data_IF_127155170031
#
_entry.id   IF_127155170031
#
_cell.length_a   1.000
_cell.length_b   1.000
_cell.length_c   1.000
_cell.angle_alpha   90.00
_cell.angle_beta   90.00
_cell.angle_gamma   90.00
#
_symmetry.space_group_name_H-M   'P 1'
#
loop_
_entity.id
_entity.type
_entity.pdbx_description
1 polymer ?
#
# COMPACT_ATOMS: atom_id res chain seq x y z
N UNK A 1 -10.25 23.94 -4.26
CA UNK A 1 -11.66 23.10 -4.77
C UNK A 1 -13.29 23.55 -4.79
N UNK A 2 -13.64 23.88 -5.63
CA UNK A 2 -15.38 24.57 -5.57
C UNK A 2 -16.43 23.33 -5.03
N UNK A 3 -16.89 23.05 -4.26
CA UNK A 3 -17.75 21.72 -3.99
C UNK A 3 -18.94 21.80 -5.13
N UNK A 4 -18.63 22.62 -5.79
CA UNK A 4 -19.55 21.91 -7.22
C UNK A 4 -18.96 21.16 -8.03
N UNK A 5 -17.23 21.24 -8.13
CA UNK A 5 -16.80 20.45 -9.43
C UNK A 5 -16.24 18.83 -8.94
N UNK A 6 -16.86 19.07 -7.62
CA UNK A 6 -16.28 17.27 -7.23
C UNK A 6 -17.16 16.30 -7.56
N UNK A 7 -18.67 16.63 -8.41
CA UNK A 7 -19.49 15.95 -9.05
C UNK A 7 -19.18 15.51 -10.60
N UNK A 8 -17.72 16.06 -11.43
CA UNK A 8 -17.56 15.57 -12.37
C UNK A 8 -16.78 14.72 -12.89
N UNK A 9 -15.50 14.48 -11.73
CA UNK A 9 -14.03 13.64 -11.77
C UNK A 9 -14.69 11.69 -11.56
N UNK A 10 -15.53 11.29 -11.20
CA UNK A 10 -15.60 9.94 -10.87
C UNK A 10 -17.36 9.15 -11.20
N UNK A 11 -17.05 8.34 -11.51
CA UNK A 11 -18.75 7.41 -11.90
C UNK A 11 -19.20 7.70 -11.31
N UNK A 12 -21.05 8.41 -11.66
CA UNK A 12 -21.35 9.59 -10.77
C UNK A 12 -22.19 8.25 -10.06
N UNK A 13 -22.23 8.21 -8.82
CA UNK A 13 -23.07 7.44 -7.71
C UNK A 13 -24.14 8.25 -8.00
N UNK A 14 -25.09 7.54 -8.11
CA UNK A 14 -26.45 8.22 -8.33
C UNK A 14 -27.35 8.14 -6.51
N UNK A 15 -28.39 8.67 -6.54
CA UNK A 15 -29.48 8.48 -5.54
C UNK A 15 -30.08 7.40 -5.54
N UNK A 16 -30.31 6.87 -6.46
CA UNK A 16 -31.13 5.58 -6.60
C UNK A 16 -30.06 4.51 -6.52
N UNK A 17 -28.88 4.61 -7.02
CA UNK A 17 -28.05 3.38 -6.80
C UNK A 17 -27.75 3.25 -4.99
N UNK A 18 -27.16 4.76 -4.72
CA UNK A 18 -26.95 4.32 -3.23
C UNK A 18 -28.23 3.98 -2.70
N UNK A 19 -30.03 4.18 -2.98
CA UNK A 19 -31.05 3.76 -2.28
C UNK A 19 -31.08 2.44 -2.44
N UNK A 20 -30.51 1.54 -3.70
CA UNK A 20 -30.45 0.42 -4.27
C UNK A 20 -29.50 -0.42 -3.05
N UNK A 21 -28.37 0.24 -3.24
CA UNK A 21 -27.29 -0.51 -2.50
C UNK A 21 -27.42 -0.32 -0.79
N UNK A 22 -28.37 0.38 -0.24
CA UNK A 22 -28.69 0.34 1.67
C UNK A 22 -29.59 -0.83 1.48
N UNK A 23 -30.68 -1.44 0.54
CA UNK A 23 -31.30 -2.60 0.53
C UNK A 23 -30.17 -3.92 0.83
N UNK A 24 -29.68 -3.55 0.25
CA UNK A 24 -28.21 -4.75 0.12
C UNK A 24 -27.20 -4.63 1.79
N UNK A 25 -27.18 -3.71 1.68
CA UNK A 25 -25.89 -3.38 2.97
C UNK A 25 -26.62 -1.98 3.87
N UNK A 26 -27.90 -2.67 4.70
CA UNK A 26 -28.41 -1.76 6.07
C UNK A 26 -27.94 -1.39 6.79
N UNK A 27 -26.60 -0.54 6.52
CA UNK A 27 -25.37 0.09 7.53
C UNK A 27 -26.54 1.35 8.17
N UNK A 28 -27.30 2.22 7.53
CA UNK A 28 -27.76 3.68 7.65
C UNK A 28 -29.25 3.47 6.89
N UNK A 29 -30.50 4.58 7.15
CA UNK A 29 -30.90 4.70 6.34
C UNK A 29 -31.10 5.90 4.99
N UNK A 30 -31.68 5.79 4.26
CA UNK A 30 -31.87 6.61 2.86
C UNK A 30 -32.42 8.38 3.40
N UNK A 31 -32.46 8.31 4.59
CA UNK A 31 -32.90 9.40 4.80
C UNK A 31 -31.72 10.14 6.24
N UNK A 32 -31.35 9.29 6.70
CA UNK A 32 -29.87 9.60 7.11
C UNK A 32 -28.44 10.07 6.59
N UNK A 33 -28.82 9.54 5.25
CA UNK A 33 -27.50 10.09 4.29
C UNK A 33 -28.06 10.98 4.07
N UNK A 34 -28.98 11.48 3.63
CA UNK A 34 -29.80 12.62 3.21
C UNK A 34 -29.14 14.02 3.99
N UNK A 35 -29.18 13.24 5.18
CA UNK A 35 -28.93 14.23 6.66
C UNK A 35 -27.63 14.50 6.73
N UNK A 36 -26.81 13.14 6.43
CA UNK A 36 -25.51 13.67 6.52
C UNK A 36 -24.82 14.30 5.45
N UNK A 37 -25.54 14.25 4.01
CA UNK A 37 -24.83 15.36 3.18
C UNK A 37 -25.45 16.60 3.15
N UNK A 38 -26.37 16.61 3.73
CA UNK A 38 -26.41 18.38 4.20
C UNK A 38 -25.54 18.54 4.75
N UNK A 39 -25.28 17.49 6.17
CA UNK A 39 -24.40 18.40 7.32
C UNK A 39 -22.50 18.36 6.99
N UNK A 40 -22.48 17.63 5.61
CA UNK A 40 -21.38 17.32 5.25
C UNK A 40 -20.88 17.22 3.79
N UNK A 41 -20.88 18.92 3.30
CA UNK A 41 -20.99 19.18 2.00
C UNK A 41 -19.73 18.79 0.89
N UNK A 42 -18.72 18.46 2.17
CA UNK A 42 -17.19 18.14 1.00
C UNK A 42 -17.58 16.63 1.01
N UNK A 43 -17.98 16.21 1.27
CA UNK A 43 -18.85 14.81 0.81
C UNK A 43 -19.63 14.24 -0.58
N UNK A 44 -18.92 13.52 -1.26
CA UNK A 44 -19.71 12.91 -2.77
C UNK A 44 -20.50 11.67 -2.11
N UNK A 45 -21.54 11.46 -3.54
CA UNK A 45 -22.05 10.28 -3.42
C UNK A 45 -21.62 8.85 -3.38
N UNK A 46 -20.45 9.15 -3.72
CA UNK A 46 -19.24 7.86 -3.90
C UNK A 46 -18.23 7.77 -3.09
N UNK A 47 -18.08 8.54 -2.21
CA UNK A 47 -17.84 8.63 -1.01
C UNK A 47 -18.88 7.59 0.15
N UNK A 48 -20.02 7.96 -0.08
CA UNK A 48 -20.85 7.45 0.50
C UNK A 48 -20.81 5.89 0.03
N UNK A 49 -21.15 5.49 -1.16
CA UNK A 49 -20.76 4.59 -1.33
C UNK A 49 -20.01 3.70 -1.12
N UNK A 50 -18.58 4.48 -1.29
CA UNK A 50 -17.22 3.58 -0.62
C UNK A 50 -17.48 2.99 0.67
N UNK A 51 -17.80 4.00 1.71
CA UNK A 51 -18.36 3.64 2.97
C UNK A 51 -19.09 2.64 3.08
N UNK A 52 -20.26 2.68 2.24
CA UNK A 52 -21.38 1.52 2.88
C UNK A 52 -20.61 0.56 2.40
N UNK A 53 -19.95 0.02 1.00
CA UNK A 53 -19.44 -1.05 0.40
C UNK A 53 -18.19 -1.77 1.64
N UNK A 54 -17.02 -0.38 1.88
CA UNK A 54 -15.97 -0.81 2.88
C UNK A 54 -16.81 -1.11 4.33
N UNK A 55 -17.43 -1.30 4.81
CA UNK A 55 -17.81 -1.51 6.65
C UNK A 55 -19.10 -2.42 6.62
N UNK A 56 -19.64 -2.92 5.08
CA UNK A 56 -20.49 -3.90 4.97
C UNK A 56 -21.46 -3.89 5.37
N UNK A 57 -22.04 -5.38 5.35
CA UNK A 57 -23.91 -4.88 6.24
C UNK A 57 -24.06 -5.55 7.46
N UNK A 58 -23.08 -5.31 8.25
CA UNK A 58 -22.62 -5.75 9.74
C UNK A 58 -22.38 -4.77 10.47
N UNK A 59 -22.14 -3.48 10.13
CA UNK A 59 -21.06 -2.71 10.81
C UNK A 59 -22.11 -1.46 11.64
N UNK A 60 -21.40 -1.26 12.83
CA UNK A 60 -22.48 -0.06 13.37
C UNK A 60 -22.97 1.49 12.75
N UNK A 61 -23.95 1.69 12.56
CA UNK A 61 -23.64 2.78 11.73
C UNK A 61 -23.28 4.27 12.71
N UNK A 62 -23.00 4.45 14.02
CA UNK A 62 -21.85 5.45 14.21
C UNK A 62 -20.83 5.59 13.61
N UNK A 63 -19.67 3.88 13.30
CA UNK A 63 -18.65 3.93 12.64
C UNK A 63 -18.83 5.05 10.94
N UNK A 64 -19.89 4.59 10.41
CA UNK A 64 -20.52 5.07 8.74
C UNK A 64 -20.11 7.12 9.08
N UNK A 65 -21.01 7.26 10.15
CA UNK A 65 -21.23 8.67 10.76
C UNK A 65 -19.86 9.01 10.67
N UNK A 66 -18.97 8.32 11.61
CA UNK A 66 -17.51 9.06 11.99
C UNK A 66 -16.66 9.16 10.97
N UNK A 67 -16.53 8.20 9.66
CA UNK A 67 -15.89 8.12 8.43
C UNK A 67 -16.23 9.42 7.40
N UNK A 68 -17.68 9.36 7.64
CA UNK A 68 -18.28 10.49 6.76
C UNK A 68 -17.75 12.36 6.91
N UNK A 69 -17.90 12.25 8.23
CA UNK A 69 -17.52 13.04 9.07
C UNK A 69 -15.97 13.45 9.06
N UNK A 70 -15.12 12.80 9.14
CA UNK A 70 -13.77 12.46 8.91
C UNK A 70 -13.18 13.06 7.18
N UNK A 71 -13.66 12.16 6.30
CA UNK A 71 -13.87 13.25 4.75
C UNK A 71 -13.86 14.01 4.79
N UNK A 72 -14.99 14.76 5.19
CA UNK A 72 -15.42 15.98 5.19
C UNK A 72 -14.47 17.20 6.07
N UNK A 73 -14.11 16.69 6.76
CA UNK A 73 -13.19 17.86 7.64
C UNK A 73 -12.18 17.53 7.06
N UNK A 74 -11.23 16.47 6.22
CA UNK A 74 -10.14 16.47 5.74
C UNK A 74 -10.09 17.76 4.99
N UNK A 75 -11.40 17.35 3.89
CA UNK A 75 -11.58 17.96 2.87
C UNK A 75 -11.65 19.49 2.58
N UNK A 76 -12.66 20.09 3.75
CA UNK A 76 -12.96 21.41 3.99
C UNK A 76 -11.90 22.01 4.63
N UNK A 77 -10.96 21.21 5.46
CA UNK A 77 -9.51 21.66 6.24
C UNK A 77 -8.72 22.05 4.68
N UNK A 78 -8.56 21.17 3.86
CA UNK A 78 -7.66 21.37 2.82
C UNK A 78 -7.86 22.32 1.81
N UNK A 79 -9.75 22.64 1.18
CA UNK A 79 -9.90 23.85 1.29
C UNK A 79 -9.55 25.30 1.90
N UNK A 80 -9.81 25.05 3.01
CA UNK A 80 -9.24 26.59 3.91
C UNK A 80 -7.77 26.59 3.89
N UNK A 81 -7.16 25.60 3.95
CA UNK A 81 -5.87 25.87 4.54
C UNK A 81 -4.57 25.06 3.62
N UNK A 82 -5.60 24.36 2.04
CA UNK A 82 -4.26 23.97 1.09
C UNK A 82 -3.75 22.42 2.11
N UNK A 83 -3.03 22.11 1.17
CA UNK A 83 -2.43 20.58 1.45
C UNK A 83 -1.54 20.45 2.96
N UNK A 84 -2.19 20.02 3.86
CA UNK A 84 -1.28 19.57 4.82
C UNK A 84 0.08 18.76 4.47
N UNK A 85 0.89 19.65 5.05
CA UNK A 85 2.51 19.10 5.22
C UNK A 85 2.63 17.81 5.24
N UNK A 86 3.08 16.62 4.24
CA UNK A 86 3.25 15.34 4.97
C UNK A 86 4.63 15.45 5.38
N UNK A 87 4.73 14.89 6.55
CA UNK A 87 6.40 14.88 7.21
C UNK A 87 6.71 13.95 6.61
N UNK A 88 7.80 14.01 5.88
CA UNK A 88 8.02 13.00 4.66
C UNK A 88 9.81 13.23 5.55
N UNK A 89 10.44 11.08 5.16
CA UNK A 89 11.97 10.90 5.51
C UNK A 89 12.69 10.40 4.41
N UNK A 90 13.75 10.19 4.04
CA UNK A 90 14.41 9.70 3.12
C UNK A 90 13.78 7.82 3.25
N UNK A 91 14.19 7.28 2.31
CA UNK A 91 13.37 5.86 1.84
C UNK A 91 14.02 5.59 0.58
N UNK A 92 14.93 4.35 1.10
CA UNK A 92 15.06 3.53 0.01
C UNK A 92 13.67 2.47 -0.32
N UNK A 93 13.54 2.27 -1.30
CA UNK A 93 12.73 1.64 -1.85
C UNK A 93 12.70 0.45 -3.23
N UNK A 94 12.91 -0.57 -3.44
CA UNK A 94 13.68 -2.05 -3.44
C UNK A 94 11.68 -2.08 -4.44
N UNK A 95 12.15 -1.52 -5.42
CA UNK A 95 10.99 -1.58 -6.50
C UNK A 95 10.23 -2.59 -6.87
N UNK A 96 11.36 -3.58 -7.51
CA UNK A 96 11.11 -5.03 -8.21
C UNK A 96 12.09 -5.37 -8.47
N UNK A 97 12.22 -7.14 -8.98
CA UNK A 97 13.68 -7.58 -9.66
C UNK A 97 12.68 -8.59 -10.60
N UNK A 98 13.13 -7.78 -11.60
CA UNK A 98 12.29 -8.88 -13.24
C UNK A 98 13.52 -10.37 -13.59
N UNK A 99 12.70 -11.26 -13.54
CA UNK A 99 14.14 -12.19 -14.17
C UNK A 99 13.35 -12.77 -15.54
N UNK A 100 14.21 -12.45 -16.54
CA UNK A 100 13.73 -13.32 -18.16
C UNK A 100 14.99 -14.00 -18.38
N UNK A 101 13.92 -15.05 -18.65
CA UNK A 101 14.96 -16.62 -19.00
C UNK A 101 15.72 -16.38 -20.86
N UNK A 102 16.72 -16.65 -20.82
CA UNK A 102 16.75 -16.42 -22.18
C UNK A 102 16.94 -17.58 -23.00
N UNK A 103 16.44 -18.36 -22.48
CA UNK A 103 15.69 -20.10 -22.99
C UNK A 103 14.37 -20.18 -23.16
N UNK A 104 13.20 -20.31 -23.44
CA UNK A 104 11.86 -20.77 -23.46
C UNK A 104 11.62 -21.64 -22.04
N UNK A 105 12.50 -21.82 -20.83
CA UNK A 105 12.39 -22.88 -20.26
C UNK A 105 11.94 -22.03 -18.80
N UNK A 106 11.05 -22.52 -17.80
CA UNK A 106 10.87 -22.33 -16.39
C UNK A 106 12.39 -22.36 -15.59
N UNK A 107 12.52 -20.76 -14.92
CA UNK A 107 13.82 -20.71 -13.74
C UNK A 107 13.20 -21.23 -12.51
N UNK A 108 13.95 -21.71 -12.29
CA UNK A 108 13.98 -22.02 -10.45
C UNK A 108 14.91 -21.31 -9.57
N UNK A 109 14.53 -20.03 -9.27
CA UNK A 109 15.49 -19.12 -8.87
C UNK A 109 15.64 -18.82 -7.28
N UNK A 110 16.63 -18.92 -6.24
CA UNK A 110 16.93 -18.67 -5.36
C UNK A 110 18.39 -17.73 -4.93
N UNK A 111 18.27 -17.36 -3.24
CA UNK A 111 19.14 -16.68 -3.03
C UNK A 111 18.77 -15.24 -2.04
N UNK A 112 19.24 -14.22 -2.01
CA UNK A 112 19.39 -12.98 -1.42
C UNK A 112 19.78 -11.66 -2.09
N UNK A 113 18.43 -11.30 -1.40
CA UNK A 113 18.33 -9.43 -1.65
C UNK A 113 18.47 -8.92 -0.39
N UNK A 114 19.17 -8.30 0.01
CA UNK A 114 19.44 -7.86 1.29
C UNK A 114 20.21 -5.99 1.49
N UNK A 115 19.15 -5.25 2.00
CA UNK A 115 19.53 -3.96 1.86
C UNK A 115 20.52 -3.59 3.53
N UNK A 116 21.42 -2.81 3.27
CA UNK A 116 22.11 -2.58 4.48
C UNK A 116 22.14 -1.16 4.61
N UNK A 117 21.77 -0.34 5.55
CA UNK A 117 21.95 0.99 5.60
C UNK A 117 21.85 1.37 7.01
N UNK A 118 21.85 3.02 7.44
CA UNK A 118 21.76 3.31 8.93
C UNK A 118 20.26 3.76 8.89
N UNK A 119 19.60 3.65 10.35
CA UNK A 119 18.48 4.06 10.44
C UNK A 119 18.85 5.27 11.16
N UNK A 120 17.92 6.13 10.70
CA UNK A 120 17.97 7.82 10.98
C UNK A 120 17.85 7.99 12.21
N UNK A 121 16.94 7.25 12.83
CA UNK A 121 16.36 7.92 14.52
C UNK A 121 17.78 7.40 15.34
N UNK A 122 17.86 6.00 15.29
CA UNK A 122 18.64 5.39 16.21
C UNK A 122 20.09 5.37 15.96
N UNK A 123 20.46 5.98 14.48
CA UNK A 123 22.01 5.77 14.13
C UNK A 123 22.65 4.48 13.72
N UNK A 124 21.69 3.56 14.56
CA UNK A 124 22.30 2.03 14.28
C UNK A 124 22.24 1.38 12.82
N UNK A 125 23.21 0.48 12.76
CA UNK A 125 23.43 -0.29 11.33
C UNK A 125 22.28 -1.42 11.44
N UNK A 126 21.60 -1.39 10.44
CA UNK A 126 20.76 -2.40 10.03
C UNK A 126 20.44 -3.00 8.50
N UNK A 127 20.22 -4.77 8.87
CA UNK A 127 20.18 -5.22 7.72
C UNK A 127 18.50 -5.82 7.43
N UNK A 128 17.74 -5.71 6.29
CA UNK A 128 17.04 -5.66 6.07
C UNK A 128 17.01 -7.00 4.49
N UNK A 129 16.29 -8.20 5.06
CA UNK A 129 16.42 -9.56 3.76
C UNK A 129 15.49 -9.26 2.61
N UNK A 130 14.96 -8.65 2.16
CA UNK A 130 14.26 -8.38 0.98
C UNK A 130 13.54 -10.14 0.42
N UNK A 131 14.66 -10.13 -0.15
CA UNK A 131 14.05 -12.01 -0.64
C UNK A 131 15.60 -12.61 0.33
N UNK A 132 14.63 -13.85 0.35
CA UNK A 132 15.92 -14.60 1.14
C UNK A 132 14.89 -16.17 0.74
N UNK A 133 15.76 -16.79 0.14
CA UNK A 133 15.11 -18.69 -0.53
C UNK A 133 16.03 -19.44 -0.59
N UNK A 134 16.07 -20.91 0.02
CA UNK A 134 17.06 -21.56 -0.16
C UNK A 134 16.78 -22.48 -1.68
N UNK A 135 17.70 -23.13 -2.00
CA UNK A 135 17.90 -24.14 -2.89
C UNK A 135 16.30 -24.86 -2.70
N UNK A 136 16.21 -25.50 -1.76
CA UNK A 136 15.12 -26.36 -1.79
C UNK A 136 13.56 -25.77 -1.90
N UNK A 137 13.95 -24.65 -1.46
CA UNK A 137 12.25 -23.55 -1.94
C UNK A 137 12.89 -22.18 -2.81
N UNK A 138 13.38 -22.71 -3.79
CA UNK A 138 13.33 -22.03 -4.97
C UNK A 138 12.16 -21.42 -5.43
N UNK A 139 12.24 -19.86 -5.70
CA UNK A 139 10.63 -19.52 -6.70
C UNK A 139 11.03 -19.59 -7.93
N UNK A 140 9.90 -20.02 -8.90
CA UNK A 140 9.81 -20.53 -10.24
C UNK A 140 8.94 -19.59 -10.95
N UNK A 141 9.91 -18.97 -12.05
CA UNK A 141 9.52 -18.16 -13.20
C UNK A 141 9.57 -18.55 -14.63
N UNK A 142 8.30 -18.06 -14.98
CA UNK A 142 7.85 -18.72 -16.21
C UNK A 142 8.94 -18.40 -16.79
N UNK A 143 8.58 -19.07 -18.41
CA UNK A 143 9.61 -19.27 -19.71
C UNK A 143 8.94 -18.11 -20.36
N UNK A 144 8.48 -16.82 -19.91
CA UNK A 144 8.78 -15.49 -20.49
C UNK A 144 8.82 -14.65 -19.55
N UNK A 145 9.29 -14.93 -18.28
CA UNK A 145 9.76 -14.39 -17.29
C UNK A 145 8.86 -13.86 -16.38
N UNK A 146 9.21 -13.36 -15.11
CA UNK A 146 8.43 -12.50 -14.39
C UNK A 146 9.53 -11.93 -12.96
N UNK A 147 8.91 -11.63 -11.58
CA UNK A 147 9.51 -10.68 -10.90
C UNK A 147 9.42 -11.97 -9.41
N UNK A 148 10.57 -11.87 -8.89
CA UNK A 148 10.76 -12.24 -7.63
C UNK A 148 9.48 -11.82 -6.61
N UNK A 149 9.17 -12.56 -5.81
CA UNK A 149 8.20 -12.73 -4.45
C UNK A 149 9.05 -11.39 -3.64
N UNK A 150 8.96 -10.41 -3.90
CA UNK A 150 10.29 -9.55 -2.25
C UNK A 150 9.29 -9.65 -1.18
N UNK A 151 9.79 -9.77 -0.26
CA UNK A 151 8.74 -9.23 1.34
C UNK A 151 9.48 -8.19 1.88
N UNK A 152 8.34 -7.24 1.62
CA UNK A 152 8.46 -6.77 2.75
C UNK A 152 8.47 -6.47 4.27
N UNK A 153 9.39 -5.60 5.07
CA UNK A 153 8.98 -5.54 6.42
C UNK A 153 7.95 -5.14 6.84
N UNK A 154 7.24 -5.49 7.71
CA UNK A 154 5.97 -5.25 8.60
C UNK A 154 6.52 -3.67 8.82
N UNK A 155 7.80 -3.35 9.16
CA UNK A 155 8.32 -2.25 10.14
C UNK A 155 9.56 -1.98 9.17
N UNK A 156 9.35 -0.82 8.23
CA UNK A 156 10.52 0.25 7.27
C UNK A 156 11.00 0.91 8.34
N UNK A 157 12.37 0.74 8.42
CA UNK A 157 13.40 1.68 9.51
C UNK A 157 13.59 2.51 8.42
N UNK A 158 12.87 3.63 9.03
CA UNK A 158 13.66 5.12 8.21
C UNK A 158 15.12 5.24 7.77
N UNK A 159 15.41 4.98 6.74
CA UNK A 159 16.29 4.86 5.84
C UNK A 159 17.36 6.13 5.53
N UNK A 160 18.79 6.47 6.19
CA UNK A 160 19.80 7.33 5.15
C UNK A 160 19.98 6.67 3.98
N UNK A 161 20.05 7.91 3.10
CA UNK A 161 20.17 6.92 1.50
C UNK A 161 22.07 6.78 1.35
N UNK A 162 22.37 8.17 2.01
CA UNK A 162 24.08 7.90 2.08
C UNK A 162 24.82 6.17 2.87
N UNK A 163 25.37 5.74 2.40
CA UNK A 163 25.86 4.73 3.04
C UNK A 163 25.26 3.08 2.63
N UNK A 164 23.97 3.45 2.27
CA UNK A 164 22.87 2.57 2.13
C UNK A 164 23.58 1.38 0.96
N UNK A 165 23.66 0.33 1.28
CA UNK A 165 23.91 -0.73 0.19
C UNK A 165 23.00 -1.90 -0.10
N UNK A 166 22.32 -1.80 -1.27
CA UNK A 166 21.96 -3.54 -1.54
C UNK A 166 22.79 -4.35 -2.41
N UNK A 167 22.53 -5.67 -1.46
CA UNK A 167 23.41 -6.76 -1.62
C UNK A 167 22.73 -7.82 -2.82
N UNK A 168 23.02 -8.15 -3.67
CA UNK A 168 22.24 -9.16 -4.89
C UNK A 168 23.54 -10.70 -4.78
N UNK A 169 22.59 -11.29 -4.02
CA UNK A 169 23.39 -12.87 -4.83
C UNK A 169 22.18 -13.95 -4.77
N UNK A 170 22.11 -14.10 -6.16
CA UNK A 170 21.16 -14.90 -6.63
C UNK A 170 21.53 -16.28 -7.62
N UNK A 171 21.02 -17.21 -7.47
CA UNK A 171 21.09 -18.16 -8.00
C UNK A 171 20.40 -18.87 -8.81
N UNK A 172 20.19 -19.71 -10.05
CA UNK A 172 19.32 -20.51 -10.65
C UNK A 172 19.65 -21.86 -10.67
N UNK A 173 18.69 -23.22 -9.74
CA UNK A 173 18.93 -24.08 -9.73
C UNK A 173 18.68 -25.16 -10.73
N UNK A 174 19.86 -25.87 -11.47
CA UNK A 174 20.20 -27.03 -12.22
C UNK A 174 20.17 -27.87 -11.77
N UNK A 175 18.76 -29.20 -11.71
CA UNK A 175 19.29 -30.28 -10.94
C UNK A 175 19.55 -29.96 -9.48
N UNK A 176 20.50 -30.66 -8.87
CA UNK A 176 21.64 -30.80 -7.75
C UNK A 176 22.61 -29.18 -7.09
N UNK A 177 23.08 -28.43 -8.94
CA UNK A 177 23.72 -27.28 -8.99
C UNK A 177 22.77 -26.20 -9.01
N UNK A 178 23.66 -25.21 -8.16
CA UNK A 178 22.92 -24.07 -8.27
C UNK A 178 24.19 -23.10 -8.90
N UNK A 179 23.49 -22.62 -10.14
CA UNK A 179 24.55 -21.52 -10.92
C UNK A 179 24.14 -19.97 -10.54
N UNK A 180 25.24 -18.80 -9.82
CA UNK A 180 25.42 -18.04 -9.80
C UNK A 180 25.22 -17.04 -11.15
N UNK A 181 24.22 -16.33 -11.14
CA UNK A 181 23.72 -15.50 -12.11
C UNK A 181 23.52 -14.10 -11.58
N UNK A 182 23.33 -13.74 -10.64
CA UNK A 182 23.27 -12.04 -10.00
C UNK A 182 24.20 -12.32 -8.62
N UNK A 183 25.26 -11.03 -8.52
CA UNK A 183 26.26 -10.98 -7.47
C UNK A 183 26.75 -9.39 -7.62
N UNK A 184 26.06 -8.52 -7.16
CA UNK A 184 26.57 -7.32 -6.79
C UNK A 184 26.24 -6.82 -4.94
N UNK A 185 26.90 -5.76 -5.42
CA UNK A 185 26.85 -5.00 -3.77
C UNK A 185 26.76 -3.25 -4.51
N UNK A 186 25.53 -2.87 -4.92
CA UNK A 186 25.01 -1.78 -5.31
C UNK A 186 25.04 -0.18 -4.12
N UNK A 187 25.61 0.29 -4.68
CA UNK A 187 25.83 1.59 -3.47
C UNK A 187 24.82 2.72 -3.58
N UNK A 188 23.57 3.11 -3.08
CA UNK A 188 22.70 4.14 -3.05
C UNK A 188 23.16 5.59 -2.95
N UNK A 189 23.66 5.62 -1.77
CA UNK A 189 24.09 7.01 -1.71
C UNK A 189 25.07 7.80 -3.03
N UNK A 190 25.75 7.45 -3.78
CA UNK A 190 26.48 8.16 -4.26
C UNK A 190 25.72 8.47 -5.73
N UNK A 191 24.21 8.63 -5.77
CA UNK A 191 23.41 8.26 -7.05
C UNK A 191 22.71 9.80 -6.63
N UNK A 192 21.85 9.81 -5.61
CA UNK A 192 21.15 11.04 -5.27
C UNK A 192 21.75 12.39 -5.28
N UNK A 193 21.72 13.05 -6.50
CA UNK A 193 22.64 14.69 -6.81
C UNK A 193 21.50 15.16 -6.79
N UNK A 194 20.76 15.21 -5.54
CA UNK A 194 19.86 16.52 -4.95
C UNK A 194 18.50 15.75 -4.21
N UNK A 195 17.41 16.50 -4.62
CA UNK A 195 16.17 16.44 -3.40
C UNK A 195 15.41 16.34 -4.09
N UNK A 196 15.37 15.46 -4.93
CA UNK A 196 14.38 14.78 -5.82
C UNK A 196 14.41 13.24 -6.00
N UNK A 197 13.56 12.13 -6.00
CA UNK A 197 13.47 10.69 -6.26
C UNK A 197 14.49 10.76 -7.84
N UNK A 198 14.94 9.02 -7.70
CA UNK A 198 15.38 8.56 -8.33
C UNK A 198 15.10 7.07 -8.83
N UNK A 199 14.53 6.95 -9.64
CA UNK A 199 14.16 5.26 -10.15
C UNK A 199 15.33 5.17 -10.67
N UNK A 200 16.33 3.73 -10.42
CA UNK A 200 17.35 3.40 -10.71
C UNK A 200 17.11 1.27 -11.21
N UNK A 201 17.48 1.70 -12.54
CA UNK A 201 17.62 0.29 -13.13
C UNK A 201 18.99 -0.72 -13.36
N UNK A 202 19.22 -1.72 -12.67
CA UNK A 202 20.50 -2.15 -12.46
C UNK A 202 20.24 -3.33 -13.32
N UNK A 203 20.74 -3.90 -14.67
CA UNK A 203 20.91 -5.38 -15.16
C UNK A 203 21.91 -6.02 -14.84
N UNK A 204 21.70 -7.40 -14.50
CA UNK A 204 22.66 -8.43 -14.40
C UNK A 204 22.64 -9.83 -15.54
N UNK A 205 23.44 -9.26 -16.62
CA UNK A 205 23.51 -10.51 -17.66
C UNK A 205 24.45 -11.79 -17.32
N UNK A 206 23.28 -12.93 -17.69
CA UNK A 206 23.86 -14.29 -17.38
C UNK A 206 23.62 -14.91 -18.52
N UNK A 207 23.85 -16.51 -19.00
CA UNK A 207 24.20 -16.80 -20.14
C UNK A 207 22.87 -17.62 -20.16
N UNK A 208 22.11 -18.09 -18.91
CA UNK A 208 20.80 -18.38 -19.05
C UNK A 208 19.67 -17.74 -18.99
N UNK A 209 19.89 -16.95 -18.54
CA UNK A 209 19.05 -15.74 -18.14
C UNK A 209 19.35 -13.94 -17.95
N UNK A 210 18.76 -13.16 -17.76
CA UNK A 210 19.00 -11.89 -17.33
C UNK A 210 18.02 -11.50 -15.88
N UNK A 211 18.51 -10.24 -15.24
CA UNK A 211 17.86 -9.61 -14.00
C UNK A 211 17.88 -8.52 -14.31
N UNK A 212 17.08 -7.62 -13.82
CA UNK A 212 17.27 -6.47 -13.76
C UNK A 212 16.09 -5.99 -12.62
N UNK A 213 16.81 -5.46 -11.40
CA UNK A 213 17.04 -4.65 -10.42
C UNK A 213 16.71 -3.55 -10.22
N UNK A 214 15.57 -2.83 -9.88
CA UNK A 214 15.07 -1.79 -9.91
C UNK A 214 14.77 -1.06 -8.41
N UNK A 215 15.34 -0.19 -8.53
CA UNK A 215 14.86 0.71 -6.76
C UNK A 215 14.60 2.49 -6.94
N UNK A 216 14.06 3.03 -5.59
CA UNK A 216 13.53 4.30 -5.80
C UNK A 216 14.26 4.95 -4.44
N UNK A 217 15.13 5.70 -4.77
CA UNK A 217 15.89 6.62 -3.66
C UNK A 217 14.95 7.52 -3.81
N UNK A 218 13.96 7.77 -2.58
CA UNK A 218 13.19 9.31 -2.16
C UNK A 218 13.93 9.54 -0.81
N UNK A 219 14.40 11.16 -1.14
CA UNK A 219 14.93 11.89 -0.20
C UNK A 219 13.41 12.35 0.94
N UNK A 220 12.31 12.46 -0.12
CA UNK A 220 11.02 12.64 0.69
C UNK A 220 10.25 11.72 0.27
N UNK A 221 10.11 10.67 1.42
CA UNK A 221 9.01 9.72 1.31
C UNK A 221 8.16 10.18 2.42
N UNK A 222 6.85 8.99 2.05
CA UNK A 222 6.01 8.77 3.19
C UNK A 222 5.89 7.19 3.22
N UNK A 223 5.35 6.43 4.11
CA UNK A 223 4.86 4.89 3.71
C UNK A 223 3.35 5.13 3.36
N UNK A 224 3.16 4.08 2.44
CA UNK A 224 1.36 3.73 2.04
C UNK A 224 1.53 2.18 2.58
N UNK A 225 0.37 1.34 3.08
CA UNK A 225 -0.15 0.55 3.19
C UNK A 225 -1.29 0.16 2.06
N UNK A 226 -1.28 -0.72 1.02
CA UNK A 226 -2.59 -1.04 0.53
C UNK A 226 -3.12 -2.00 0.87
N UNK A 227 -4.16 -1.85 1.48
CA UNK A 227 -5.18 -2.94 1.78
C UNK A 227 -6.23 -3.27 0.71
N UNK A 228 -6.34 -4.44 0.40
CA UNK A 228 -7.45 -5.21 -0.64
C UNK A 228 -8.08 -6.00 -0.09
N UNK A 229 -9.59 -5.92 -0.01
CA UNK A 229 -10.57 -6.99 0.26
C UNK A 229 -11.88 -6.85 -0.14
N UNK A 230 -12.22 -8.36 0.41
CA UNK A 230 -13.70 -8.32 -0.37
C UNK A 230 -14.53 -8.46 0.65
N UNK A 231 -16.28 -7.75 0.21
CA UNK A 231 -17.23 -7.10 1.39
C UNK A 231 -18.02 -8.15 0.37
N UNK A 232 -19.17 -8.50 1.23
CA UNK A 232 -20.18 -8.89 0.92
C UNK A 232 -20.75 -9.85 2.24
N UNK A 233 -22.37 -10.02 2.37
CA UNK A 233 -23.48 -10.33 3.00
C UNK A 233 -23.14 -11.96 3.90
N UNK A 234 -22.35 -12.43 2.65
CA UNK A 234 -22.24 -14.18 3.50
C UNK A 234 -21.10 -13.84 3.90
N UNK A 235 -21.14 -14.08 5.28
CA UNK A 235 -19.74 -14.25 6.44
C UNK A 235 -19.23 -15.32 5.96
N UNK A 236 -18.00 -15.91 6.00
CA UNK A 236 -17.62 -17.42 6.09
C UNK A 236 -17.43 -17.82 3.72
N UNK A 237 -18.03 -17.10 3.22
CA UNK A 237 -18.00 -17.53 1.43
C UNK A 237 -16.44 -17.40 1.64
N UNK A 238 -16.00 -18.40 0.78
CA UNK A 238 -14.70 -17.95 -0.09
C UNK A 238 -14.40 -17.57 -1.67
N UNK A 239 -14.24 -16.69 -2.25
CA UNK A 239 -13.80 -16.72 -3.36
C UNK A 239 -12.36 -16.78 -3.91
N UNK A 240 -12.31 -17.95 -4.49
CA UNK A 240 -10.90 -17.64 -5.56
C UNK A 240 -10.39 -16.76 -6.41
N UNK A 241 -9.22 -15.90 -5.70
CA UNK A 241 -9.02 -14.97 -6.74
C UNK A 241 -7.70 -15.09 -7.32
N UNK A 242 -8.06 -14.63 -8.65
CA UNK A 242 -7.06 -14.91 -9.70
C UNK A 242 -6.83 -13.42 -10.19
N UNK A 243 -5.28 -13.36 -11.07
CA UNK A 243 -5.05 -11.88 -11.42
C UNK A 243 -3.93 -11.14 -11.55
N UNK A 244 -3.84 -9.74 -11.17
CA UNK A 244 -2.75 -9.00 -11.20
C UNK A 244 -2.92 -7.55 -10.41
N UNK A 245 -2.37 -7.01 -9.48
CA UNK A 245 -2.56 -6.00 -8.75
C UNK A 245 -1.23 -4.78 -9.00
N UNK A 246 -1.07 -4.30 -9.31
CA UNK A 246 -0.22 -3.22 -10.25
C UNK A 246 -0.51 -1.36 -9.15
N UNK A 247 0.40 -1.31 -8.62
CA UNK A 247 0.82 0.30 -8.09
C UNK A 247 1.70 0.83 -8.83
N UNK A 248 0.89 2.22 -9.28
CA UNK A 248 1.93 3.14 -9.98
C UNK A 248 1.90 4.57 -9.28
N UNK A 249 3.17 5.15 -9.28
CA UNK A 249 3.21 6.88 -8.62
C UNK A 249 2.74 7.31 -9.48
N UNK A 250 2.58 8.53 -9.65
CA UNK A 250 2.02 9.64 -10.64
C UNK A 250 2.63 10.80 -9.91
N UNK A 251 2.73 12.36 -10.72
CA UNK A 251 3.21 13.31 -10.41
C UNK A 251 4.34 13.44 -9.51
N UNK A 252 5.79 12.50 -10.07
CA UNK A 252 6.81 12.71 -9.41
C UNK A 252 7.59 13.75 -9.59
N UNK A 253 8.24 14.07 -9.17
CA UNK A 253 9.68 15.30 -9.25
C UNK A 253 10.83 14.33 -9.79
N UNK A 254 10.85 13.16 -9.89
CA UNK A 254 12.09 12.23 -9.86
C UNK A 254 12.12 12.50 -11.45
N UNK A 255 12.92 11.07 -12.43
CA UNK A 255 13.31 10.88 -13.47
C UNK A 255 12.49 9.61 -13.78
N UNK A 256 11.16 9.17 -13.25
CA UNK A 256 10.22 8.40 -13.73
C UNK A 256 8.50 8.61 -13.45
N UNK A 257 7.69 8.47 -13.97
CA UNK A 257 6.19 8.88 -13.83
C UNK A 257 5.66 7.47 -14.45
N UNK A 258 4.77 6.82 -13.47
CA UNK A 258 3.83 5.64 -13.65
C UNK A 258 4.50 4.34 -13.68
N UNK A 259 5.61 4.23 -13.04
CA UNK A 259 6.34 3.15 -12.96
C UNK A 259 5.42 1.90 -11.96
N UNK A 260 5.46 0.87 -12.64
CA UNK A 260 4.68 -0.55 -12.69
C UNK A 260 4.89 -0.86 -10.84
N UNK A 261 4.58 -1.10 -9.69
CA UNK A 261 5.10 -2.26 -8.64
C UNK A 261 3.73 -3.21 -8.33
N UNK A 262 4.24 -4.47 -8.65
CA UNK A 262 3.57 -5.72 -8.55
C UNK A 262 3.14 -5.93 -6.80
N UNK A 263 2.40 -5.62 -6.52
CA UNK A 263 1.56 -6.06 -5.32
C UNK A 263 1.25 -7.72 -5.08
N UNK A 264 0.51 -8.29 -6.24
CA UNK A 264 -0.10 -9.10 -6.34
C UNK A 264 0.10 -9.71 -7.78
N UNK A 265 0.22 -11.37 -7.63
CA UNK A 265 -0.19 -11.78 -9.25
C UNK A 265 -0.42 -13.18 -8.79
N UNK A 266 -0.94 -13.57 -9.56
CA UNK A 266 -1.65 -15.25 -9.62
C UNK A 266 -2.07 -15.82 -11.08
N UNK A 267 -1.24 -15.95 -11.82
CA UNK A 267 -1.92 -16.27 -13.29
C UNK A 267 -2.60 -17.75 -13.34
N UNK A 268 -1.09 -18.58 -12.85
CA UNK A 268 -1.61 -19.82 -13.02
C UNK A 268 -2.15 -20.60 -11.96
N UNK A 269 -3.30 -20.17 -11.17
CA UNK A 269 -3.56 -20.87 -9.60
C UNK A 269 -4.18 -19.22 -9.28
N UNK A 270 -4.70 -19.61 -7.51
CA UNK A 270 -5.73 -18.25 -7.24
C UNK A 270 -4.92 -18.50 -5.77
N UNK A 271 -5.95 -17.12 -5.02
CA UNK A 271 -5.88 -16.93 -3.70
C UNK A 271 -7.42 -16.81 -3.55
N UNK A 272 -7.36 -18.11 -2.41
CA UNK A 272 -8.24 -18.51 -1.68
C UNK A 272 -8.74 -17.13 -0.35
N UNK A 273 -9.50 -15.83 -0.29
CA UNK A 273 -10.33 -15.20 0.51
C UNK A 273 -11.52 -15.54 0.93
N UNK A 274 -11.59 -15.31 2.04
CA UNK A 274 -12.69 -15.10 3.18
C UNK A 274 -13.45 -14.11 3.23
N UNK A 275 -14.39 -13.95 2.60
CA UNK A 275 -15.33 -12.69 2.63
C UNK A 275 -15.05 -11.94 3.61
N UNK A 276 -14.91 -10.53 3.46
CA UNK A 276 -14.60 -9.64 4.32
C UNK A 276 -13.32 -9.75 5.35
N UNK A 277 -12.52 -10.36 4.37
CA UNK A 277 -11.05 -10.52 5.00
C UNK A 277 -9.87 -9.92 4.06
N UNK A 278 -8.72 -9.25 4.42
CA UNK A 278 -7.95 -9.07 3.51
C UNK A 278 -7.46 -10.04 2.31
N UNK A 279 -7.51 -9.25 1.11
CA UNK A 279 -6.26 -10.76 0.01
C UNK A 279 -4.88 -10.57 0.47
N UNK A 280 -4.31 -12.10 1.01
CA UNK A 280 -3.01 -12.25 0.98
C UNK A 280 -1.90 -11.86 -0.37
N UNK A 281 -1.75 -10.25 -0.26
CA UNK A 281 -0.94 -9.88 -1.18
C UNK A 281 0.46 -10.24 -0.78
N UNK A 282 1.81 -10.34 -1.90
CA UNK A 282 2.77 -10.59 -1.59
C UNK A 282 3.61 -9.34 -0.93
N UNK A 283 2.89 -7.85 -1.22
CA UNK A 283 3.58 -7.07 -1.06
C UNK A 283 2.06 -6.21 -0.71
N UNK A 284 1.77 -5.48 0.79
CA UNK A 284 1.00 -4.43 1.23
C UNK A 284 1.84 -2.57 1.65
N UNK A 285 2.83 -3.09 1.59
CA UNK A 285 3.59 -1.61 2.05
C UNK A 285 4.01 -1.32 0.91
N UNK A 286 4.44 -0.19 0.73
CA UNK A 286 5.09 0.67 -0.28
C UNK A 286 5.75 2.30 0.45
N UNK A 287 6.92 2.58 -0.19
CA UNK A 287 7.55 3.51 -0.19
C UNK A 287 6.66 4.93 -1.07
N UNK A 288 6.43 5.91 -0.44
CA UNK A 288 5.56 6.42 -1.78
C UNK A 288 5.99 7.82 -1.52
N UNK A 289 6.64 8.75 -2.68
CA UNK A 289 7.02 9.71 -2.98
C UNK A 289 5.85 11.02 -2.23
N UNK A 290 6.66 11.82 -1.54
CA UNK A 290 5.50 12.56 -0.54
C UNK A 290 4.85 13.43 -1.09
N UNK A 291 4.95 14.15 -2.70
CA UNK A 291 3.58 14.36 -3.29
C UNK A 291 3.39 13.90 -4.75
N UNK A 292 3.44 12.52 -4.95
CA UNK A 292 3.13 11.67 -5.92
C UNK A 292 1.64 11.34 -4.97
N UNK A 293 0.86 11.07 -6.59
CA UNK A 293 -0.47 9.93 -6.70
C UNK A 293 -0.39 9.11 -6.13
N UNK A 294 -1.00 7.95 -6.19
CA UNK A 294 -1.28 6.34 -5.95
C UNK A 294 -2.19 6.31 -6.67
N UNK A 295 -1.18 5.30 -8.10
CA UNK A 295 -3.29 4.33 -8.52
C UNK A 295 -2.54 3.08 -8.52
N UNK A 296 -3.95 2.46 -8.37
CA UNK A 296 -3.80 0.77 -8.61
C UNK A 296 -4.36 0.26 -10.12
N UNK A 297 -3.72 -0.26 -10.70
CA UNK A 297 -4.34 -1.12 -11.56
C UNK A 297 -4.72 -2.80 -10.92
N UNK A 298 -6.32 -2.83 -11.03
CA UNK A 298 -6.48 -4.10 -10.91
C UNK A 298 -7.01 -4.84 -12.05
N UNK A 299 -6.54 -6.02 -12.35
CA UNK A 299 -6.76 -6.84 -13.33
C UNK A 299 -7.31 -8.23 -12.83
N UNK A 300 -8.38 -7.82 -12.26
CA UNK A 300 -8.52 -9.83 -10.95
C UNK A 300 -9.72 -10.51 -11.70
N UNK A 301 -9.53 -11.70 -10.97
CA UNK A 301 -10.79 -11.94 -11.42
C UNK A 301 -11.10 -13.07 -10.72
N UNK A 302 -12.44 -13.30 -10.30
CA UNK A 302 -13.17 -14.81 -9.75
C UNK A 302 -12.27 -15.88 -10.31
N UNK A 303 -11.52 -17.12 -10.10
CA UNK A 303 -10.88 -17.89 -10.82
C UNK A 303 -12.09 -19.13 -10.95
N UNK A 304 -13.32 -19.65 -9.87
CA UNK A 304 -14.37 -20.14 -10.52
C UNK A 304 -15.05 -19.39 -11.45
N UNK A 305 -15.75 -18.69 -11.62
CA UNK A 305 -17.27 -18.27 -12.04
C UNK A 305 -15.72 -17.32 -13.49
N UNK A 306 -14.43 -17.15 -13.79
CA UNK A 306 -14.62 -16.47 -14.57
C UNK A 306 -14.60 -14.91 -14.84
N UNK A 307 -15.25 -14.33 -13.60
CA UNK A 307 -15.64 -13.22 -13.61
C UNK A 307 -14.57 -12.31 -13.39
N UNK A 308 -14.97 -11.12 -14.20
CA UNK A 308 -13.59 -10.33 -14.70
C UNK A 308 -13.81 -9.03 -13.68
N UNK A 309 -12.54 -8.41 -12.77
CA UNK A 309 -12.65 -7.30 -12.22
C UNK A 309 -11.11 -5.93 -12.46
N UNK A 310 -11.54 -5.36 -13.68
CA UNK A 310 -10.61 -4.64 -14.39
C UNK A 310 -10.93 -3.41 -13.82
N UNK A 311 -9.63 -2.65 -13.30
CA UNK A 311 -10.48 -1.33 -13.26
C UNK A 311 -8.95 -0.82 -12.97
N UNK A 312 -8.82 1.04 -12.97
CA UNK A 312 -7.89 1.47 -12.44
C UNK A 312 -8.62 2.59 -11.76
N UNK A 313 -7.59 2.35 -9.99
CA UNK A 313 -8.28 3.11 -9.22
C UNK A 313 -7.00 3.89 -8.33
N UNK A 314 -7.44 5.19 -8.42
CA UNK A 314 -6.54 6.54 -7.53
C UNK A 314 -7.16 6.74 -6.11
N UNK A 315 -6.26 6.53 -5.52
CA UNK A 315 -6.69 6.16 -3.78
C UNK A 315 -5.60 7.42 -3.16
N UNK A 316 -4.60 8.12 -3.84
CA UNK A 316 -4.43 9.19 -3.01
C UNK A 316 -4.08 10.11 -4.75
N UNK A 317 -4.91 11.04 -4.44
CA UNK A 317 -4.88 12.27 -5.21
C UNK A 317 -3.40 13.22 -4.73
N UNK A 318 -2.72 13.99 -6.21
CA UNK A 318 -1.33 14.47 -5.82
C UNK A 318 -1.95 15.90 -5.01
N UNK A 319 -3.23 15.92 -4.24
CA UNK A 319 -4.02 17.00 -3.45
C UNK A 319 -4.27 16.86 -2.22
N UNK A 320 -4.54 14.99 -1.96
CA UNK A 320 -5.57 14.87 -0.91
C UNK A 320 -4.46 14.58 0.03
N UNK A 321 -4.54 14.87 1.66
CA UNK A 321 -3.73 13.94 2.56
C UNK A 321 -5.06 12.81 2.88
N UNK A 322 -5.90 12.28 2.45
CA UNK A 322 -6.63 11.59 2.48
C UNK A 322 -6.51 10.54 1.35
N UNK A 323 -6.47 9.38 1.80
CA UNK A 323 -6.61 7.91 1.02
C UNK A 323 -8.30 7.96 0.58
N UNK A 324 -8.21 8.19 -0.40
CA UNK A 324 -9.59 7.39 -0.92
C UNK A 324 -9.67 6.10 -0.80
N UNK A 325 -10.75 5.62 0.22
CA UNK A 325 -11.23 3.81 -0.16
C UNK A 325 -11.94 3.86 -1.24
N UNK A 326 -11.53 3.21 -2.23
CA UNK A 326 -12.40 2.69 -3.05
C UNK A 326 -13.03 1.55 -2.76
N UNK A 327 -14.15 1.37 -3.74
CA UNK A 327 -15.09 0.10 -3.31
C UNK A 327 -16.23 0.12 -4.67
N UNK A 328 -15.67 -1.54 -5.55
CA UNK A 328 -16.98 -1.73 -6.80
C UNK A 328 -17.88 -2.41 -5.88
N UNK A 329 -19.00 -3.07 -6.52
CA UNK A 329 -19.91 -4.15 -6.36
C UNK A 329 -19.66 -4.79 -7.52
N UNK A 330 -18.99 -6.11 -7.72
CA UNK A 330 -19.32 -7.48 -8.28
C UNK A 330 -20.32 -8.48 -8.13
N UNK A 331 -21.89 -8.10 -8.51
CA UNK A 331 -22.42 -8.11 -8.22
C UNK A 331 -22.94 -8.70 -6.47
N UNK A 332 -22.59 -10.06 -6.62
CA UNK A 332 -22.71 -10.55 -5.00
C UNK A 332 -21.72 -10.25 -3.91
N UNK A 333 -20.63 -9.57 -4.41
CA UNK A 333 -19.56 -8.81 -2.83
C UNK A 333 -19.00 -8.13 -3.65
N UNK A 334 -18.29 -7.35 -3.38
CA UNK A 334 -17.41 -5.90 -3.32
C UNK A 334 -16.20 -6.13 -3.50
N UNK A 335 -15.48 -5.54 -4.33
CA UNK A 335 -13.91 -4.96 -3.98
C UNK A 335 -13.61 -3.89 -3.08
N UNK A 336 -12.97 -3.88 -1.97
CA UNK A 336 -12.43 -2.97 -1.10
C UNK A 336 -11.12 -2.25 -1.41
N UNK A 337 -11.11 -1.59 -1.92
CA UNK A 337 -8.98 -0.75 -1.70
C UNK A 337 -9.25 0.05 -0.94
N UNK A 338 -8.42 0.09 -0.11
CA UNK A 338 -7.99 1.16 0.81
C UNK A 338 -6.03 1.54 0.94
N UNK A 339 -5.70 2.94 1.10
CA UNK A 339 -4.38 2.82 1.42
C UNK A 339 -4.42 4.07 2.05
N UNK A 340 -3.25 3.77 3.48
CA UNK A 340 -2.92 4.51 4.18
C UNK A 340 -2.02 4.71 4.72
N UNK A 341 -1.64 6.24 4.42
CA UNK A 341 -0.35 7.19 4.46
C UNK A 341 0.50 7.16 5.64
N UNK A 342 1.33 7.01 5.90
CA UNK A 342 2.19 6.66 7.82
C UNK A 342 2.91 7.76 7.32
N UNK A 343 3.48 8.75 7.83
CA UNK A 343 4.35 10.13 7.80
C UNK A 343 5.57 9.56 8.42
N UNK A 344 6.80 10.20 8.22
CA UNK A 344 7.66 9.89 9.36
C UNK A 344 7.30 11.37 10.40
N UNK A 345 8.32 11.31 11.53
CA UNK A 345 8.67 9.55 11.93
C UNK A 345 7.16 8.32 11.75
N UNK A 346 7.55 7.77 11.97
CA UNK A 346 6.49 6.61 11.75
C UNK A 346 6.38 6.35 14.04
N UNK A 347 5.56 7.36 13.99
CA UNK A 347 4.75 7.57 15.49
C UNK A 347 3.99 6.26 15.98
N UNK A 348 4.63 4.92 16.20
CA UNK A 348 4.13 4.10 16.46
C UNK A 348 2.84 4.31 17.76
N UNK A 349 1.62 4.15 17.43
CA UNK A 349 0.89 4.66 18.70
C UNK A 349 1.52 4.26 20.47
N UNK A 350 1.27 4.99 21.40
CA UNK A 350 1.63 4.60 22.47
C UNK A 350 0.69 3.17 23.27
N UNK A 351 1.48 1.99 23.06
CA UNK A 351 0.99 0.94 23.32
C UNK A 351 1.82 -0.42 22.32
N UNK A 352 2.42 0.18 21.19
CA UNK A 352 3.46 -0.37 20.39
C UNK A 352 5.04 -0.29 21.19
N UNK A 353 5.46 -1.30 22.42
CA UNK A 353 6.30 -1.13 22.82
C UNK A 353 7.66 -1.46 21.88
N UNK A 354 8.47 -0.77 21.85
CA UNK A 354 9.60 -0.49 20.38
C UNK A 354 10.83 -2.11 20.27
N UNK A 355 10.50 -2.60 21.18
CA UNK A 355 11.87 -3.60 21.17
C UNK A 355 11.02 -5.37 21.47
N UNK A 356 10.31 -5.72 22.41
CA UNK A 356 9.62 -6.96 22.55
C UNK A 356 8.25 -7.47 21.68
N UNK A 357 7.81 -6.40 21.04
CA UNK A 357 6.87 -6.67 19.90
C UNK A 357 7.47 -7.20 18.39
N UNK A 358 8.69 -6.98 18.25
CA UNK A 358 9.74 -7.37 17.26
C UNK A 358 9.40 -8.62 17.18
N UNK A 359 9.58 -10.16 17.77
CA UNK A 359 9.44 -10.87 17.67
C UNK A 359 7.81 -11.77 17.43
N UNK A 360 7.03 -11.21 18.65
CA UNK A 360 5.54 -11.40 18.14
C UNK A 360 5.06 -11.33 16.89
N UNK A 361 5.23 -10.50 16.15
CA UNK A 361 4.68 -9.96 14.57
C UNK A 361 5.63 -10.65 13.52
N UNK A 362 6.60 -11.53 13.97
CA UNK A 362 7.72 -12.29 12.78
C UNK A 362 6.81 -13.46 13.12
N UNK A 363 5.87 -14.03 12.93
CA UNK A 363 5.33 -15.31 13.29
C UNK A 363 4.40 -14.90 12.01
N UNK A 364 4.46 -15.86 11.11
CA UNK A 364 3.52 -16.26 10.02
C UNK A 364 2.22 -16.65 10.40
N UNK A 365 1.08 -16.37 10.58
CA UNK A 365 0.19 -16.95 11.25
C UNK A 365 -0.50 -18.42 10.19
N UNK A 366 0.32 -19.19 10.33
CA UNK A 366 -0.05 -20.22 9.70
C UNK A 366 -0.96 -21.10 11.07
N UNK A 367 -1.85 -20.90 10.82
CA UNK A 367 -2.98 -21.67 12.27
C UNK A 367 -4.04 -21.11 12.37
N UNK A 368 -5.51 -21.98 12.22
CA UNK A 368 -7.14 -21.71 12.37
C UNK A 368 -7.13 -21.24 13.57
N UNK A 369 -7.77 -20.81 14.23
CA UNK A 369 -8.15 -19.91 15.46
C UNK A 369 -8.06 -18.42 15.58
N UNK A 370 -9.37 -17.71 15.81
CA UNK A 370 -9.86 -16.71 16.41
C UNK A 370 -9.02 -15.83 17.13
N UNK A 371 -9.06 -14.79 16.50
CA UNK A 371 -9.18 -13.31 17.34
C UNK A 371 -9.24 -11.74 16.99
N UNK A 372 -10.05 -11.36 17.54
CA UNK A 372 -10.17 -9.43 17.64
C UNK A 372 -9.81 -8.61 16.36
N UNK A 373 -10.90 -8.08 15.75
CA UNK A 373 -10.70 -7.17 15.19
C UNK A 373 -10.38 -5.82 16.28
N UNK A 374 -9.41 -5.39 15.39
CA UNK A 374 -8.86 -3.72 16.56
C UNK A 374 -9.64 -2.79 15.66
N UNK A 375 -10.46 -1.81 15.72
CA UNK A 375 -10.85 -0.58 15.34
C UNK A 375 -9.85 0.27 15.83
N UNK A 376 -9.15 1.13 14.93
CA UNK A 376 -8.27 2.40 15.26
C UNK A 376 -8.90 3.71 15.08
N UNK A 377 -9.92 3.96 15.70
CA UNK A 377 -10.26 5.31 15.78
C UNK A 377 -9.69 6.50 16.86
N UNK A 378 -8.76 6.89 16.51
CA UNK A 378 -8.18 8.27 17.63
C UNK A 378 -7.37 8.84 16.47
N UNK A 379 -7.72 9.81 16.22
CA UNK A 379 -6.66 11.09 15.65
C UNK A 379 -7.44 12.41 16.41
N UNK A 380 -6.42 12.90 17.23
CA UNK A 380 -6.86 14.13 17.66
C UNK A 380 -6.98 15.68 17.30
N UNK A 381 -8.09 16.39 17.50
CA UNK A 381 -8.52 17.71 17.54
C UNK A 381 -7.30 18.54 18.22
N UNK A 382 -6.05 18.81 17.45
CA UNK A 382 -5.52 20.02 17.78
C UNK A 382 -5.78 21.38 18.22
N UNK A 383 -6.61 21.40 18.85
CA UNK A 383 -7.05 22.73 19.19
C UNK A 383 -5.89 23.50 19.62
N UNK A 384 -5.16 25.10 18.89
CA UNK A 384 -4.48 25.77 19.92
C UNK A 384 -5.67 26.81 21.04
N UNK A 385 -4.45 27.06 21.69
CA UNK A 385 -5.05 27.96 22.76
C UNK A 385 -3.54 28.99 22.61
N UNK A 386 -3.65 30.56 22.49
CA UNK A 386 -2.78 31.47 22.69
C UNK A 386 -2.44 31.56 23.97
N UNK A 387 -1.32 31.36 24.91
CA UNK A 387 -1.35 32.26 26.10
C UNK A 387 -0.92 33.27 25.98
N UNK A 388 -1.07 34.39 26.17
CA UNK A 388 -0.75 35.90 25.91
C UNK A 388 0.56 35.75 27.34
N UNK A 389 1.25 36.67 27.92
CA UNK A 389 2.43 36.27 28.11
C UNK A 389 2.23 37.01 30.00
N UNK A 390 3.30 36.39 30.85
CA UNK A 390 3.96 37.62 31.82
C UNK A 390 5.81 36.84 31.66
N UNK A 391 6.15 38.07 32.04
CA UNK A 391 7.42 37.93 32.00
C UNK A 391 8.64 37.32 33.40
N UNK A 392 9.37 36.98 33.44
CA UNK A 392 10.78 36.94 33.98
C UNK A 392 11.74 36.10 33.82
N UNK A 393 12.88 36.45 33.27
CA UNK A 393 14.19 36.40 33.98
C UNK A 393 14.67 34.93 34.73
N UNK A 394 15.78 35.04 34.24
CA UNK A 394 17.17 34.92 35.14
C UNK A 394 18.24 33.28 34.75
N UNK A 395 19.13 33.94 34.77
CA UNK A 395 20.55 32.90 34.42
C UNK A 395 20.70 31.52 35.12
N UNK A 396 21.45 30.69 34.58
CA UNK A 396 22.63 30.85 34.37
C UNK A 396 22.82 30.06 33.36
#
# INVERSE_FOLDING_TARGET
MDATKLQEDYPIATPEYVMKLLKDYPVTTPEHVKELQKACPYVSLQDVVNCILNFGPHMATRMFDSSIHDINNSRENEELNGRVHVNAGPLLHVHSVHVKPKINKQLAVYGRIRVCFQNIKSGKRMKLDLYKRRANDAERISSCGGNLTLSWPLNYPWTKLQGTTIVVKLYHKIGRKGVLFAKEDIFVGDATRGNFEELISKEFHYEVCCATLTYIAMPFAALSRVDVRLSGKEKGRVVNVAGKIVARFKNTYGNYDSEGCVLFEKQDGFEPVVMNNELCMSRAWLGLPAYSSLELDLDLRDYDTCRKIKRRVELLTGNGAHASEYAEAADDFAIVVDARLFPYPLIVQPGWRDYDAFEAICRPKFGFGTSTSISLNHWFSYKGQPRAGVENCWHC
#
